data_IF_388532857064
#
_entry.id   IF_388532857064
#
_cell.length_a   1.000
_cell.length_b   1.000
_cell.length_c   1.000
_cell.angle_alpha   90.00
_cell.angle_beta   90.00
_cell.angle_gamma   90.00
#
_symmetry.space_group_name_H-M   'P 1'
#
loop_
_entity.id
_entity.type
_entity.pdbx_description
1 polymer ?
#
# COMPACT_ATOMS: atom_id res chain seq x y z
N UNK A 1 -2.77 -37.86 -35.65
CA UNK A 1 -3.68 -36.91 -34.12
C UNK A 1 -2.78 -36.56 -33.14
N UNK A 2 -1.88 -35.80 -32.62
CA UNK A 2 -1.22 -35.33 -31.48
C UNK A 2 -2.22 -35.09 -30.33
N UNK A 3 -2.22 -35.65 -29.17
CA UNK A 3 -2.93 -35.17 -28.18
C UNK A 3 -2.05 -33.68 -27.50
N UNK A 4 -3.68 -33.04 -27.28
CA UNK A 4 -3.21 -31.57 -26.80
C UNK A 4 -2.66 -32.27 -25.08
N UNK A 5 -1.23 -31.55 -24.78
CA UNK A 5 -1.29 -31.59 -23.42
C UNK A 5 -1.57 -30.25 -22.78
N UNK A 6 -2.95 -30.45 -22.09
CA UNK A 6 -3.42 -28.96 -21.15
C UNK A 6 -2.42 -29.07 -20.04
N UNK A 7 -2.18 -27.30 -20.46
CA UNK A 7 -1.26 -26.63 -19.23
C UNK A 7 -2.10 -26.48 -18.12
N UNK A 8 -1.20 -27.07 -17.18
CA UNK A 8 -1.65 -26.66 -15.61
C UNK A 8 -1.91 -25.16 -15.30
N UNK A 9 -2.76 -24.62 -15.48
CA UNK A 9 -2.93 -22.88 -14.62
C UNK A 9 -2.43 -23.53 -13.60
N UNK A 10 -1.91 -22.32 -12.86
CA UNK A 10 -2.39 -22.02 -11.59
C UNK A 10 -3.09 -21.95 -10.23
N UNK A 11 -3.15 -23.46 -10.05
CA UNK A 11 -4.18 -23.35 -9.19
C UNK A 11 -3.76 -22.89 -7.71
N UNK A 12 -4.69 -21.46 -7.54
CA UNK A 12 -4.22 -21.00 -6.65
C UNK A 12 -4.83 -21.52 -4.76
N UNK A 13 -3.79 -22.19 -4.07
CA UNK A 13 -4.55 -22.48 -2.52
C UNK A 13 -5.13 -24.22 -3.09
N UNK A 14 -4.48 -25.07 -3.31
CA UNK A 14 -4.76 -26.63 -3.29
C UNK A 14 -4.89 -26.87 -1.49
N UNK A 15 -6.99 -27.32 -1.48
CA UNK A 15 -6.78 -27.78 -0.21
C UNK A 15 -6.10 -29.09 0.46
N UNK A 16 -4.98 -29.19 -0.01
CA UNK A 16 -4.06 -30.79 0.19
C UNK A 16 -3.95 -30.64 1.48
N UNK A 17 -4.39 -31.00 2.54
CA UNK A 17 -4.34 -31.17 4.03
C UNK A 17 -2.56 -31.92 3.97
N UNK A 18 -1.88 -30.64 4.35
CA UNK A 18 -0.41 -30.90 4.99
C UNK A 18 -0.59 -32.61 5.48
N UNK A 19 0.45 -33.08 4.75
CA UNK A 19 0.93 -34.24 5.26
C UNK A 19 1.19 -33.89 6.84
N UNK A 20 1.29 -34.51 7.79
CA UNK A 20 1.69 -34.82 9.29
C UNK A 20 3.38 -35.09 9.68
N UNK A 21 3.64 -34.64 8.32
CA UNK A 21 5.09 -34.74 8.54
C UNK A 21 5.89 -33.69 8.39
N UNK A 22 6.80 -32.97 9.72
CA UNK A 22 7.64 -32.28 9.42
C UNK A 22 8.51 -31.67 7.66
N UNK A 23 8.78 -30.96 7.22
CA UNK A 23 9.55 -30.65 6.17
C UNK A 23 10.81 -30.84 7.02
N UNK A 24 11.37 -31.51 5.30
CA UNK A 24 13.38 -31.78 6.19
C UNK A 24 14.01 -30.39 6.66
N UNK A 25 14.56 -29.68 7.55
CA UNK A 25 15.33 -28.44 7.78
C UNK A 25 15.90 -27.85 6.42
N UNK A 26 16.38 -28.44 5.64
CA UNK A 26 16.89 -27.62 4.43
C UNK A 26 15.93 -27.06 3.71
N UNK A 27 14.79 -27.72 3.16
CA UNK A 27 13.76 -27.56 2.51
C UNK A 27 12.95 -26.33 3.12
N UNK A 28 12.67 -26.51 4.91
CA UNK A 28 11.97 -25.44 5.63
C UNK A 28 13.22 -24.22 5.92
N UNK A 29 14.55 -24.04 5.70
CA UNK A 29 15.47 -22.84 5.34
C UNK A 29 15.36 -22.35 3.98
N UNK A 30 15.05 -23.06 3.32
CA UNK A 30 14.83 -22.80 1.65
C UNK A 30 13.68 -21.67 1.70
N UNK A 31 12.36 -22.21 2.00
CA UNK A 31 11.29 -22.03 2.28
C UNK A 31 11.33 -20.80 2.71
N UNK A 32 11.72 -19.89 3.79
CA UNK A 32 12.38 -18.98 4.68
C UNK A 32 12.96 -18.13 3.89
N UNK A 33 14.04 -18.41 3.46
CA UNK A 33 14.71 -17.68 2.08
C UNK A 33 14.15 -17.47 0.84
N UNK A 34 13.20 -18.31 0.10
CA UNK A 34 12.17 -17.77 -0.52
C UNK A 34 11.13 -15.99 -0.39
N UNK A 35 10.93 -16.51 1.02
CA UNK A 35 10.25 -15.77 1.72
C UNK A 35 10.85 -14.24 1.59
N UNK A 36 11.95 -14.40 2.12
CA UNK A 36 13.05 -13.32 2.15
C UNK A 36 13.63 -12.80 0.95
N UNK A 37 13.34 -13.40 0.43
CA UNK A 37 13.44 -13.09 -1.51
C UNK A 37 12.76 -11.94 -2.00
N UNK A 38 11.17 -12.71 -1.67
CA UNK A 38 10.00 -12.01 -2.31
C UNK A 38 10.06 -10.42 -1.23
N UNK A 39 10.17 -10.67 -0.16
CA UNK A 39 10.14 -9.19 0.91
C UNK A 39 11.26 -8.44 0.29
N UNK A 40 12.40 -8.87 -0.18
CA UNK A 40 13.92 -7.74 -0.61
C UNK A 40 12.98 -7.20 -1.77
N UNK A 41 12.75 -7.95 -3.05
CA UNK A 41 12.36 -7.47 -4.26
C UNK A 41 11.11 -6.77 -3.63
N UNK A 42 10.52 -6.45 -2.84
CA UNK A 42 8.92 -5.75 -2.96
C UNK A 42 9.84 -4.15 -2.21
N UNK A 43 10.85 -5.14 -0.91
CA UNK A 43 11.83 -3.46 -0.78
C UNK A 43 12.56 -2.96 -1.68
N UNK A 44 13.22 -3.23 -2.02
CA UNK A 44 13.58 -2.51 -3.32
C UNK A 44 13.02 -1.75 -4.29
N UNK A 45 11.58 -2.45 -4.41
CA UNK A 45 10.85 -1.56 -5.59
C UNK A 45 10.02 -0.56 -5.13
N UNK A 46 9.88 -0.56 -3.71
CA UNK A 46 9.10 0.48 -3.32
C UNK A 46 10.05 1.46 -2.21
N UNK A 47 11.62 1.10 -2.26
CA UNK A 47 12.91 1.84 -1.82
C UNK A 47 12.88 3.00 -3.26
N UNK A 48 13.25 2.37 -4.45
CA UNK A 48 12.80 3.16 -5.42
C UNK A 48 12.14 4.43 -5.69
N UNK A 49 11.16 4.68 -4.97
CA UNK A 49 10.25 5.78 -4.72
C UNK A 49 10.72 6.37 -3.49
N UNK A 50 11.01 6.01 -2.15
CA UNK A 50 11.44 6.31 -0.77
C UNK A 50 12.71 6.78 -1.02
N UNK A 51 13.80 5.95 -1.80
CA UNK A 51 14.95 6.57 -1.36
C UNK A 51 15.77 8.54 -2.08
N UNK A 52 14.97 7.95 -3.16
CA UNK A 52 14.82 9.35 -4.01
C UNK A 52 14.03 10.91 -3.50
N UNK A 53 13.27 10.51 -2.43
CA UNK A 53 12.15 11.20 -2.20
C UNK A 53 12.62 12.45 -1.64
N UNK A 54 13.07 12.46 -0.89
CA UNK A 54 13.85 13.95 0.01
C UNK A 54 14.88 14.60 -0.66
N UNK A 55 15.36 14.43 -1.72
CA UNK A 55 16.53 14.67 -3.33
C UNK A 55 15.84 14.66 -4.49
N UNK A 56 14.42 14.27 -4.93
CA UNK A 56 14.06 14.35 -6.38
C UNK A 56 13.98 15.88 -6.46
N UNK A 57 12.68 16.78 -5.01
CA UNK A 57 12.54 18.24 -5.86
C UNK A 57 14.19 18.92 -5.96
N UNK A 58 15.00 18.82 -4.96
CA UNK A 58 16.20 19.35 -5.04
C UNK A 58 17.05 19.15 -6.03
N UNK A 59 16.81 17.90 -6.45
CA UNK A 59 17.29 17.35 -7.40
C UNK A 59 17.05 17.91 -8.83
N UNK A 60 15.62 18.08 -9.10
CA UNK A 60 14.74 18.52 -10.26
C UNK A 60 15.14 20.40 -10.60
N UNK A 61 14.82 20.83 -9.04
CA UNK A 61 15.63 21.90 -9.07
C UNK A 61 17.08 22.53 -10.00
N UNK A 62 18.00 21.66 -9.57
CA UNK A 62 19.39 22.13 -10.11
C UNK A 62 19.49 21.97 -11.52
N UNK A 63 18.67 20.79 -11.92
CA UNK A 63 18.88 20.66 -13.91
C UNK A 63 18.00 21.83 -14.27
N UNK A 64 17.00 22.78 -13.45
CA UNK A 64 16.79 23.92 -13.58
C UNK A 64 14.63 23.09 -14.11
N UNK A 65 14.47 22.57 -13.76
CA UNK A 65 13.06 22.10 -13.13
C UNK A 65 11.92 23.14 -12.28
N UNK A 66 11.49 23.16 -12.39
CA UNK A 66 10.07 23.20 -11.28
C UNK A 66 9.27 22.63 -10.56
N UNK A 67 8.33 23.32 -9.97
CA UNK A 67 7.16 22.19 -9.04
C UNK A 67 6.37 21.11 -9.89
N UNK A 68 6.00 21.66 -11.60
CA UNK A 68 5.51 21.26 -12.05
C UNK A 68 6.01 20.18 -12.82
N UNK A 69 7.52 20.09 -12.57
CA UNK A 69 8.35 18.78 -13.41
C UNK A 69 8.22 18.12 -12.33
N UNK A 70 8.80 18.41 -10.68
CA UNK A 70 8.53 17.36 -9.86
C UNK A 70 7.18 16.50 -10.00
N UNK A 71 6.01 17.10 -9.78
CA UNK A 71 4.38 16.72 -10.16
C UNK A 71 4.72 15.78 -11.44
N UNK A 72 5.18 15.90 -12.47
CA UNK A 72 4.83 15.17 -13.48
C UNK A 72 5.97 13.78 -13.16
N UNK A 73 7.22 13.88 -12.39
CA UNK A 73 8.06 12.65 -11.63
C UNK A 73 8.06 11.46 -11.38
N UNK A 74 6.81 12.69 -10.46
CA UNK A 74 5.99 11.73 -9.32
C UNK A 74 4.66 10.87 -10.22
N UNK A 75 4.16 11.49 -11.31
CA UNK A 75 3.04 10.93 -11.81
C UNK A 75 3.66 9.65 -12.79
N UNK A 76 4.53 10.14 -13.98
CA UNK A 76 5.22 9.57 -14.27
C UNK A 76 5.90 7.90 -13.73
N UNK A 77 6.24 7.73 -12.54
CA UNK A 77 6.49 6.52 -11.54
C UNK A 77 4.93 5.81 -11.82
N UNK A 78 4.01 6.47 -11.26
CA UNK A 78 2.67 6.14 -11.06
C UNK A 78 2.04 5.11 -12.43
N UNK A 79 2.15 5.95 -13.69
CA UNK A 79 1.81 6.10 -14.84
C UNK A 79 2.87 4.21 -15.01
N UNK A 80 3.77 4.31 -15.33
CA UNK A 80 4.87 3.14 -15.51
C UNK A 80 4.24 2.04 -14.43
N UNK A 81 4.05 2.05 -13.25
CA UNK A 81 3.68 1.27 -12.16
C UNK A 81 2.21 0.79 -12.74
N UNK A 82 1.26 1.70 -13.02
CA UNK A 82 -0.32 0.72 -13.29
C UNK A 82 -0.03 0.54 -14.72
N UNK A 83 0.48 0.81 -15.35
CA UNK A 83 1.03 0.01 -16.74
C UNK A 83 1.44 -1.68 -16.75
N UNK A 84 2.76 -1.86 -15.63
CA UNK A 84 3.35 -3.03 -15.77
C UNK A 84 2.43 -3.63 -14.77
N UNK A 85 1.51 -3.25 -13.69
CA UNK A 85 0.98 -4.22 -12.55
C UNK A 85 0.34 -5.09 -13.55
N UNK A 86 -0.36 -4.92 -15.13
CA UNK A 86 -1.29 -5.59 -15.99
C UNK A 86 -0.37 -6.35 -16.82
N UNK A 87 0.66 -6.22 -17.22
CA UNK A 87 1.54 -6.70 -18.32
C UNK A 87 2.18 -8.01 -17.10
N UNK A 88 2.58 -7.64 -16.05
CA UNK A 88 3.50 -8.07 -15.36
C UNK A 88 2.49 -9.46 -13.97
N UNK A 89 1.32 -9.02 -14.04
CA UNK A 89 0.02 -9.74 -13.70
C UNK A 89 -0.04 -10.76 -14.49
N UNK A 90 -0.13 -11.07 -16.35
CA UNK A 90 -0.25 -11.45 -17.46
C UNK A 90 0.99 -12.60 -17.48
N UNK A 91 2.37 -11.97 -17.22
CA UNK A 91 3.79 -12.80 -17.00
C UNK A 91 3.74 -13.98 -16.29
N UNK A 92 3.47 -13.30 -15.21
CA UNK A 92 2.83 -14.01 -13.81
C UNK A 92 2.40 -15.55 -14.20
N UNK A 93 0.74 -15.71 -14.83
CA UNK A 93 0.57 -16.39 -15.68
C UNK A 93 0.63 -17.60 -16.59
N UNK A 94 2.37 -17.12 -17.35
CA UNK A 94 2.71 -17.90 -18.40
C UNK A 94 3.72 -17.97 -18.04
N UNK A 95 4.95 -17.36 -17.41
CA UNK A 95 6.31 -17.28 -16.91
C UNK A 95 6.44 -17.51 -15.48
N UNK A 96 7.71 -17.92 -15.10
CA UNK A 96 7.48 -17.89 -13.38
C UNK A 96 8.22 -17.14 -13.20
N UNK A 97 7.84 -16.70 -11.49
CA UNK A 97 7.69 -16.18 -10.81
C UNK A 97 9.36 -15.31 -10.93
N UNK A 98 10.25 -16.32 -10.87
CA UNK A 98 11.54 -15.81 -10.89
C UNK A 98 11.97 -14.88 -12.08
N UNK A 99 11.50 -15.58 -13.12
CA UNK A 99 11.71 -15.04 -14.40
C UNK A 99 10.70 -13.30 -14.45
N UNK A 100 9.86 -13.39 -13.86
CA UNK A 100 9.06 -12.21 -13.45
C UNK A 100 10.08 -10.86 -12.92
N UNK A 101 10.37 -11.50 -11.94
CA UNK A 101 11.44 -10.62 -10.74
C UNK A 101 12.78 -10.06 -11.58
N UNK A 102 13.29 -11.32 -12.41
CA UNK A 102 14.28 -10.86 -13.48
C UNK A 102 14.35 -10.07 -14.34
N UNK A 103 13.03 -10.00 -14.58
CA UNK A 103 12.65 -8.68 -16.04
C UNK A 103 12.56 -7.57 -15.47
N UNK A 104 11.48 -7.51 -14.18
CA UNK A 104 11.16 -6.29 -13.34
C UNK A 104 12.50 -5.55 -12.68
N UNK A 105 13.21 -6.37 -11.97
CA UNK A 105 15.21 -6.04 -11.39
C UNK A 105 15.28 -4.93 -12.68
N UNK A 106 15.83 -6.04 -14.21
CA UNK A 106 16.29 -5.31 -14.93
C UNK A 106 15.95 -4.01 -15.72
N UNK A 107 14.68 -4.31 -15.39
CA UNK A 107 13.67 -2.66 -16.14
C UNK A 107 14.32 -1.56 -15.05
N UNK A 108 13.80 -1.81 -13.60
CA UNK A 108 14.49 -0.77 -12.80
C UNK A 108 16.05 -0.56 -12.31
N UNK A 109 16.64 -1.71 -12.83
CA UNK A 109 18.16 -0.98 -12.96
C UNK A 109 18.45 -0.49 -13.83
N UNK A 110 18.16 -0.68 -15.13
CA UNK A 110 18.40 0.20 -16.43
C UNK A 110 17.74 1.98 -16.30
N UNK A 111 16.39 1.83 -15.26
CA UNK A 111 15.76 3.04 -14.86
C UNK A 111 16.75 3.99 -14.16
N UNK A 112 17.29 3.40 -13.32
CA UNK A 112 18.33 3.80 -12.05
C UNK A 112 19.75 3.91 -12.52
N UNK A 113 19.98 3.26 -13.72
CA UNK A 113 21.44 3.83 -14.15
C UNK A 113 21.13 5.33 -15.42
N UNK A 114 19.77 5.31 -16.12
CA UNK A 114 19.30 6.64 -16.50
C UNK A 114 19.39 7.70 -15.61
N UNK A 115 18.39 7.31 -13.89
CA UNK A 115 18.81 8.28 -13.15
C UNK A 115 20.08 9.21 -12.85
N UNK A 116 21.00 8.27 -12.70
CA UNK A 116 22.41 8.60 -11.71
C UNK A 116 23.27 9.11 -12.98
N UNK A 117 23.02 8.96 -14.45
CA UNK A 117 23.38 9.52 -15.62
C UNK A 117 22.57 11.30 -15.83
N UNK A 118 21.52 11.26 -15.09
CA UNK A 118 21.08 12.70 -14.96
C UNK A 118 21.58 13.58 -14.89
N UNK A 119 23.04 14.07 -15.45
CA UNK A 119 23.77 15.43 -14.70
C UNK A 119 23.30 16.60 -15.12
N UNK A 120 23.69 17.28 -14.55
CA UNK A 120 23.72 18.95 -14.79
C UNK A 120 24.17 19.91 -15.95
N UNK A 121 24.99 19.03 -16.30
CA UNK A 121 26.50 19.13 -17.84
C UNK A 121 25.73 18.85 -19.14
N UNK A 122 24.80 17.58 -18.74
CA UNK A 122 24.09 17.10 -19.83
C UNK A 122 23.19 17.91 -20.73
N UNK A 123 23.07 17.92 -22.03
CA UNK A 123 21.99 18.28 -22.66
C UNK A 123 20.44 17.55 -22.45
N UNK A 124 19.41 17.54 -22.15
CA UNK A 124 18.06 16.90 -21.84
C UNK A 124 18.53 15.95 -20.86
N UNK A 125 18.97 16.22 -19.33
CA UNK A 125 18.93 15.92 -18.46
C UNK A 125 17.58 15.70 -17.74
N UNK A 126 16.67 16.85 -17.61
CA UNK A 126 15.36 16.84 -17.08
C UNK A 126 14.19 15.77 -17.69
N UNK A 127 14.16 15.23 -19.47
CA UNK A 127 14.20 14.31 -19.98
C UNK A 127 14.39 13.22 -19.44
N UNK A 128 15.65 12.70 -19.62
CA UNK A 128 16.61 11.40 -19.16
C UNK A 128 15.79 11.03 -17.39
N UNK A 129 15.80 12.18 -16.80
CA UNK A 129 15.15 12.19 -15.19
C UNK A 129 13.59 11.61 -15.51
N UNK A 130 12.87 11.95 -16.54
CA UNK A 130 11.19 11.85 -16.31
C UNK A 130 11.19 10.29 -17.04
N UNK A 131 12.42 9.92 -18.00
CA UNK A 131 12.17 8.31 -18.67
C UNK A 131 12.58 8.09 -17.73
N UNK A 132 14.03 8.07 -16.95
CA UNK A 132 14.06 6.83 -15.75
C UNK A 132 12.63 6.96 -14.88
N UNK A 133 12.45 7.84 -14.13
CA UNK A 133 11.10 8.02 -13.27
C UNK A 133 10.05 6.50 -14.05
N UNK A 134 9.39 6.63 -15.24
CA UNK A 134 8.88 5.80 -16.08
C UNK A 134 9.20 4.83 -15.89
N UNK A 135 10.98 4.61 -16.17
CA UNK A 135 11.35 3.25 -16.52
C UNK A 135 11.24 2.34 -15.13
N UNK A 136 11.44 3.22 -13.86
CA UNK A 136 11.89 2.41 -12.32
C UNK A 136 10.46 2.21 -12.21
N UNK A 137 9.58 3.56 -12.64
CA UNK A 137 8.00 3.30 -11.80
C UNK A 137 7.47 1.46 -12.56
N UNK A 138 7.58 1.69 -14.16
CA UNK A 138 7.24 -0.05 -14.36
C UNK A 138 7.97 -0.76 -13.90
N UNK A 139 9.08 -0.67 -13.62
CA UNK A 139 9.79 -2.04 -13.11
C UNK A 139 9.85 -2.06 -12.24
N UNK A 140 9.20 -1.42 -11.00
CA UNK A 140 8.45 -1.16 -9.57
C UNK A 140 6.85 -2.03 -9.73
N UNK A 141 6.29 -2.36 -10.94
CA UNK A 141 4.66 -2.81 -10.66
C UNK A 141 4.64 -4.26 -10.29
N UNK A 142 5.73 -4.84 -9.76
CA UNK A 142 5.94 -6.56 -9.10
C UNK A 142 4.75 -6.60 -8.05
N UNK A 143 4.29 -5.84 -7.46
CA UNK A 143 3.25 -6.05 -6.06
C UNK A 143 2.44 -7.27 -6.06
N UNK A 144 1.74 -7.56 -7.61
CA UNK A 144 0.26 -8.44 -7.42
C UNK A 144 1.22 -9.61 -7.72
N UNK A 145 2.54 -9.64 -8.33
CA UNK A 145 3.54 -10.82 -8.30
C UNK A 145 3.56 -11.53 -6.84
N UNK A 146 4.57 -10.29 -6.59
CA UNK A 146 4.82 -10.83 -5.01
C UNK A 146 3.96 -11.11 -3.85
N UNK A 147 2.52 -10.61 -4.22
CA UNK A 147 1.39 -11.35 -3.28
C UNK A 147 1.14 -12.72 -3.74
N UNK A 148 1.00 -12.92 -5.13
CA UNK A 148 0.91 -14.01 -5.90
C UNK A 148 1.96 -15.33 -5.42
N UNK A 149 3.19 -15.30 -5.32
CA UNK A 149 4.32 -16.07 -5.15
C UNK A 149 4.17 -16.40 -3.54
N UNK A 150 3.73 -15.46 -2.67
CA UNK A 150 3.32 -15.91 -1.36
C UNK A 150 2.71 -16.82 -1.20
N UNK A 151 1.26 -16.09 -1.78
CA UNK A 151 -0.42 -17.17 -2.05
C UNK A 151 0.13 -18.47 -2.34
N UNK A 152 1.32 -18.76 -3.13
CA UNK A 152 1.28 -20.03 -3.86
C UNK A 152 2.20 -20.94 -2.88
N UNK A 153 3.12 -20.42 -2.14
CA UNK A 153 4.02 -21.06 -1.44
C UNK A 153 3.51 -20.72 0.43
N UNK A 154 2.67 -20.72 0.52
CA UNK A 154 1.49 -20.65 1.83
C UNK A 154 0.53 -20.63 1.89
N UNK A 155 -0.09 -21.88 3.14
CA UNK A 155 -1.55 -22.53 2.78
C UNK A 155 -2.54 -21.44 3.75
N UNK A 156 -3.67 -21.36 3.42
CA UNK A 156 -4.65 -20.21 3.94
C UNK A 156 -4.73 -19.85 5.09
N UNK A 157 -4.23 -20.71 6.02
CA UNK A 157 -4.71 -20.56 7.73
C UNK A 157 -3.25 -19.61 7.65
N UNK A 158 -1.80 -19.54 7.06
CA UNK A 158 -0.72 -18.95 7.34
C UNK A 158 -0.73 -17.78 6.31
N UNK A 159 -1.47 -17.90 5.29
CA UNK A 159 -0.95 -16.59 4.50
C UNK A 159 -1.27 -15.16 4.47
N UNK A 160 -2.30 -15.10 5.95
CA UNK A 160 -2.53 -13.72 6.36
C UNK A 160 -1.22 -13.24 6.73
N UNK A 161 -0.64 -14.07 7.14
CA UNK A 161 0.24 -13.42 8.10
C UNK A 161 1.73 -13.02 7.11
N UNK A 162 1.97 -13.77 6.25
CA UNK A 162 3.33 -13.22 5.30
C UNK A 162 2.81 -12.14 3.81
N UNK A 163 1.16 -12.17 3.89
CA UNK A 163 1.19 -10.86 3.14
C UNK A 163 0.71 -9.74 4.05
N UNK A 164 0.61 -9.91 5.31
CA UNK A 164 0.78 -9.09 6.11
C UNK A 164 2.61 -8.94 6.83
N UNK A 165 3.59 -9.24 6.58
CA UNK A 165 4.95 -9.10 6.52
C UNK A 165 5.33 -8.35 5.49
N UNK A 166 4.69 -8.59 3.68
CA UNK A 166 4.70 -8.20 3.01
C UNK A 166 4.72 -6.27 3.10
N UNK A 167 3.14 -6.75 3.70
CA UNK A 167 2.73 -5.14 3.56
C UNK A 167 3.15 -3.78 4.54
N UNK A 168 4.42 -4.64 5.65
CA UNK A 168 5.06 -3.94 6.45
C UNK A 168 6.58 -3.56 5.75
N UNK A 169 7.01 -4.68 4.83
CA UNK A 169 8.40 -3.85 3.89
C UNK A 169 7.78 -3.10 2.77
N UNK A 170 6.62 -2.92 2.37
CA UNK A 170 6.28 -1.84 1.36
C UNK A 170 6.62 -1.07 2.42
N UNK A 171 5.44 -0.75 3.47
CA UNK A 171 5.78 0.50 4.14
C UNK A 171 7.36 1.05 4.55
N UNK A 172 8.19 -0.37 5.24
CA UNK A 172 9.94 0.02 5.39
C UNK A 172 10.60 0.50 4.29
N UNK A 173 9.70 0.28 3.01
CA UNK A 173 10.77 0.24 1.58
C UNK A 173 10.60 1.61 1.19
N UNK A 174 9.04 2.11 1.43
CA UNK A 174 8.86 3.50 1.05
C UNK A 174 9.15 4.47 2.10
N UNK A 175 8.80 4.54 3.15
CA UNK A 175 8.64 5.31 4.58
C UNK A 175 10.31 6.01 5.01
N UNK A 176 11.21 4.90 5.17
CA UNK A 176 12.39 5.00 5.70
C UNK A 176 13.36 5.18 4.99
N UNK A 177 13.43 4.93 3.94
CA UNK A 177 14.77 4.91 2.89
C UNK A 177 15.11 6.07 2.64
N UNK A 178 13.72 6.98 2.71
CA UNK A 178 14.74 8.79 2.49
C UNK A 178 15.80 9.20 3.13
N UNK A 179 15.91 8.12 4.26
CA UNK A 179 17.56 8.37 5.27
C UNK A 179 18.18 7.69 4.63
N UNK A 180 18.19 6.94 4.05
CA UNK A 180 19.32 6.50 3.31
C UNK A 180 20.19 7.62 1.94
N UNK A 181 19.63 8.26 1.44
CA UNK A 181 19.68 9.40 1.17
C UNK A 181 20.81 10.17 1.78
N UNK A 182 20.57 10.56 2.72
CA UNK A 182 21.63 11.61 4.02
C UNK A 182 22.96 10.82 4.16
N UNK A 183 23.16 9.63 3.68
CA UNK A 183 24.21 8.67 4.45
C UNK A 183 25.35 9.12 3.16
N UNK A 184 24.61 9.35 1.81
CA UNK A 184 25.07 9.22 0.53
C UNK A 184 25.41 10.85 0.25
N UNK A 185 24.64 11.98 0.86
CA UNK A 185 24.63 13.38 0.38
C UNK A 185 25.80 14.10 0.68
N UNK A 186 26.95 13.83 1.67
CA UNK A 186 28.36 14.44 1.08
C UNK A 186 29.26 13.31 0.13
N UNK A 187 28.86 13.00 -0.92
CA UNK A 187 29.68 12.01 -2.05
C UNK A 187 29.52 13.20 -3.03
N UNK A 188 30.77 13.11 -3.13
CA UNK A 188 31.14 14.09 -4.47
C UNK A 188 32.09 13.81 -5.42
N UNK A 189 31.76 12.64 -5.79
CA UNK A 189 33.22 11.88 -7.22
C UNK A 189 32.60 11.86 -8.03
N UNK A 190 33.74 11.43 -9.01
CA UNK A 190 33.25 11.22 -9.91
C UNK A 190 33.75 9.26 -10.27
N UNK A 191 33.03 8.24 -10.45
CA UNK A 191 33.00 7.13 -11.10
C UNK A 191 32.41 6.58 -12.07
N UNK A 192 33.40 6.08 -13.02
CA UNK A 192 33.34 5.58 -14.16
C UNK A 192 32.72 6.57 -15.15
N UNK A 193 32.96 7.65 -15.13
CA UNK A 193 32.79 9.30 -16.15
C UNK A 193 31.14 10.29 -15.61
N UNK A 194 30.68 9.15 -14.72
CA UNK A 194 29.72 9.16 -13.97
C UNK A 194 30.04 10.50 -12.50
N UNK A 195 29.41 11.60 -12.73
CA UNK A 195 29.21 12.58 -11.21
C UNK A 195 28.46 12.04 -10.11
N UNK A 196 28.94 11.61 -9.48
CA UNK A 196 27.94 11.18 -8.05
C UNK A 196 28.48 12.62 -6.97
N UNK A 197 27.00 12.85 -7.13
CA UNK A 197 27.03 14.00 -5.85
C UNK A 197 25.54 13.64 -5.09
N UNK A 198 25.25 14.81 -4.02
CA UNK A 198 24.10 14.77 -3.34
C UNK A 198 22.88 14.05 -4.12
N UNK A 199 22.39 14.23 -5.23
CA UNK A 199 21.26 14.27 -6.09
C UNK A 199 21.26 12.66 -7.08
N UNK A 200 22.20 12.74 -7.34
CA UNK A 200 22.80 11.21 -8.20
C UNK A 200 22.94 9.91 -7.14
N UNK A 201 23.84 10.41 -6.01
CA UNK A 201 23.97 9.38 -5.08
C UNK A 201 22.78 7.97 -4.44
N UNK A 202 21.92 9.21 -4.32
CA UNK A 202 20.20 7.68 -3.66
C UNK A 202 20.31 6.84 -4.89
N UNK A 203 20.45 7.47 -6.45
CA UNK A 203 20.25 6.19 -7.34
C UNK A 203 21.05 5.22 -7.65
N UNK A 204 22.35 5.60 -6.76
CA UNK A 204 23.35 4.44 -6.75
C UNK A 204 23.18 3.43 -5.77
N UNK A 205 22.36 3.60 -4.49
CA UNK A 205 21.51 2.67 -3.32
C UNK A 205 20.74 1.75 -3.88
N UNK A 206 19.89 2.31 -4.91
CA UNK A 206 19.00 1.58 -5.98
C UNK A 206 19.34 0.72 -6.94
N UNK A 207 20.58 0.76 -7.23
CA UNK A 207 21.42 0.44 -8.23
C UNK A 207 21.92 -1.26 -7.63
N UNK A 208 22.41 -0.78 -6.48
CA UNK A 208 23.04 -1.56 -6.04
C UNK A 208 21.75 -2.90 -5.05
N UNK A 209 20.81 -2.12 -4.69
CA UNK A 209 19.58 -2.93 -4.74
C UNK A 209 19.09 -3.49 -5.86
N UNK A 210 19.06 -3.22 -6.68
CA UNK A 210 18.57 -4.17 -8.23
C UNK A 210 19.54 -5.32 -8.41
N UNK A 211 20.59 -5.05 -8.21
CA UNK A 211 22.16 -5.99 -8.78
C UNK A 211 21.87 -7.01 -7.65
N UNK A 212 21.69 -6.54 -6.00
CA UNK A 212 21.33 -7.56 -5.16
C UNK A 212 19.65 -8.58 -5.00
N UNK A 213 19.24 -7.80 -5.72
CA UNK A 213 17.92 -8.77 -6.27
C UNK A 213 17.78 -9.51 -7.20
N UNK A 214 18.87 -8.91 -8.70
CA UNK A 214 18.98 -9.95 -9.79
C UNK A 214 19.72 -11.09 -9.39
N UNK A 215 21.32 -10.75 -8.70
CA UNK A 215 21.64 -11.81 -7.95
C UNK A 215 21.31 -12.97 -6.83
N UNK A 216 20.42 -12.78 -5.95
CA UNK A 216 19.77 -13.34 -5.20
C UNK A 216 19.16 -14.47 -5.63
N UNK A 217 17.87 -13.98 -6.78
CA UNK A 217 16.95 -14.47 -8.30
C UNK A 217 17.50 -15.66 -8.69
N UNK A 218 19.01 -15.06 -8.99
CA UNK A 218 19.56 -15.98 -10.18
C UNK A 218 20.11 -17.31 -8.84
N UNK A 219 20.74 -16.71 -7.97
CA UNK A 219 21.48 -17.75 -7.26
C UNK A 219 20.91 -18.43 -5.88
N UNK A 220 20.00 -17.35 -5.46
CA UNK A 220 19.40 -18.20 -4.02
C UNK A 220 18.19 -18.37 -4.10
N UNK A 221 17.57 -18.05 -5.39
CA UNK A 221 15.54 -17.95 -5.02
C UNK A 221 15.78 -19.50 -5.55
N UNK A 222 14.83 -20.76 -5.27
CA UNK A 222 14.20 -21.82 -5.47
C UNK A 222 13.05 -22.30 -6.31
N UNK A 223 12.68 -21.86 -7.53
CA UNK A 223 11.37 -21.90 -7.92
C UNK A 223 10.80 -23.80 -7.55
N UNK A 224 11.30 -24.43 -6.85
CA UNK A 224 11.26 -26.10 -6.58
C UNK A 224 10.12 -26.00 -5.13
N UNK A 225 10.71 -24.69 -4.55
CA UNK A 225 9.85 -24.63 -3.17
C UNK A 225 8.03 -24.05 -3.40
N UNK A 226 7.27 -25.32 -2.52
CA UNK A 226 6.34 -25.62 -2.27
C UNK A 226 5.67 -25.24 -1.13
N UNK A 227 4.40 -25.15 -0.89
CA UNK A 227 3.37 -24.77 0.22
C UNK A 227 4.08 -26.14 1.39
N UNK A 228 4.58 -27.13 1.12
CA UNK A 228 4.45 -28.30 1.73
C UNK A 228 6.04 -28.30 2.95
N UNK A 229 6.86 -27.28 1.71
CA UNK A 229 7.90 -27.08 2.79
C UNK A 229 7.95 -26.06 3.48
N UNK A 230 6.66 -25.57 3.70
CA UNK A 230 6.79 -24.10 4.83
C UNK A 230 6.52 -25.13 6.24
N UNK A 231 6.76 -23.57 7.57
CA UNK A 231 6.52 -24.32 8.70
C UNK A 231 5.40 -24.88 8.95
N UNK A 232 5.30 -26.18 9.80
CA UNK A 232 4.01 -26.29 11.03
C UNK A 232 2.72 -25.50 11.31
N UNK A 233 1.62 -25.51 10.69
CA UNK A 233 0.64 -25.30 11.49
C UNK A 233 0.44 -25.62 12.82
N UNK A 234 -0.34 -24.76 13.57
CA UNK A 234 -0.90 -24.62 14.84
C UNK A 234 -1.91 -25.57 14.56
N UNK A 235 -2.45 -26.29 15.00
CA UNK A 235 -4.18 -26.31 14.70
C UNK A 235 -4.89 -24.98 15.01
N UNK A 236 -5.49 -24.85 14.15
CA UNK A 236 -6.69 -23.88 14.21
C UNK A 236 -7.61 -24.20 14.16
N UNK A 237 -8.40 -24.48 15.78
CA UNK A 237 -9.83 -25.02 15.84
C UNK A 237 -10.86 -24.16 14.66
N UNK A 238 -10.46 -22.86 14.59
CA UNK A 238 -11.38 -22.07 14.32
C UNK A 238 -11.63 -21.61 12.76
N UNK A 239 -11.96 -22.67 11.96
CA UNK A 239 -12.50 -22.22 10.86
C UNK A 239 -13.95 -21.58 10.66
N UNK A 240 -13.68 -20.51 11.24
CA UNK A 240 -15.31 -19.57 10.82
C UNK A 240 -15.19 -18.97 9.45
N UNK A 241 -14.63 -19.51 8.19
CA UNK A 241 -14.07 -18.78 6.90
C UNK A 241 -15.49 -19.32 6.15
N UNK A 242 -16.69 -19.57 7.00
CA UNK A 242 -18.47 -19.78 6.62
C UNK A 242 -18.88 -19.01 7.05
N UNK A 243 -18.62 -17.73 7.51
CA UNK A 243 -19.77 -17.21 7.80
C UNK A 243 -19.83 -15.28 6.66
N UNK A 244 -21.08 -16.52 5.76
CA UNK A 244 -21.25 -15.41 4.85
C UNK A 244 -21.72 -13.91 5.54
N UNK A 245 -20.89 -12.84 4.90
CA UNK A 245 -21.77 -11.91 5.08
C UNK A 245 -22.80 -11.86 4.61
N UNK A 246 -24.48 -11.67 5.28
CA UNK A 246 -25.63 -11.79 4.88
C UNK A 246 -25.67 -10.07 4.26
N UNK A 247 -25.04 -10.01 3.80
CA UNK A 247 -25.68 -8.48 3.18
C UNK A 247 -25.54 -8.66 1.70
N UNK A 248 -27.08 -7.92 1.59
CA UNK A 248 -27.77 -7.61 0.19
C UNK A 248 -26.31 -6.93 -1.05
N UNK A 249 -26.50 -7.67 -1.85
CA UNK A 249 -25.03 -7.15 -2.82
C UNK A 249 -25.03 -5.83 -3.51
N UNK A 250 -26.53 -5.43 -3.43
CA UNK A 250 -26.18 -3.84 -3.63
C UNK A 250 -25.49 -2.97 -2.49
N UNK A 251 -26.02 -3.02 -1.37
CA UNK A 251 -24.98 -2.34 0.11
C UNK A 251 -23.52 -2.92 -0.61
N UNK A 252 -22.90 -4.09 -1.18
CA UNK A 252 -21.44 -4.45 -1.06
C UNK A 252 -21.30 -3.79 -2.03
N UNK A 253 -21.93 -3.49 -3.10
CA UNK A 253 -20.99 -2.64 -4.35
C UNK A 253 -21.70 -1.65 -4.09
N UNK A 254 -22.35 -0.73 -3.01
CA UNK A 254 -22.33 0.12 -2.68
C UNK A 254 -20.98 1.21 -1.81
N UNK A 255 -21.05 0.16 -0.86
CA UNK A 255 -19.68 -0.30 -0.43
C UNK A 255 -18.41 -0.20 -0.72
N UNK A 256 -18.48 -0.79 -1.91
CA UNK A 256 -17.28 -0.75 -2.91
C UNK A 256 -16.66 0.23 -3.14
N UNK A 257 -17.97 1.25 -3.74
CA UNK A 257 -18.04 2.21 -4.18
C UNK A 257 -17.28 2.80 -3.47
N UNK A 258 -17.91 3.45 -2.38
CA UNK A 258 -17.36 4.05 -1.46
C UNK A 258 -16.11 4.06 -0.97
N UNK A 259 -15.47 2.74 -1.13
CA UNK A 259 -14.01 2.44 -0.38
C UNK A 259 -13.39 2.44 -1.38
N UNK A 260 -13.40 2.56 -2.43
CA UNK A 260 -12.66 2.73 -3.63
C UNK A 260 -12.27 4.29 -4.04
N UNK A 261 -13.53 5.16 -4.09
CA UNK A 261 -13.45 6.70 -2.85
C UNK A 261 -12.67 7.32 -2.35
N UNK A 262 -12.83 6.20 -1.01
CA UNK A 262 -11.91 6.48 0.31
C UNK A 262 -10.32 6.28 -0.38
N UNK A 263 -9.95 5.23 -0.76
CA UNK A 263 -8.55 4.49 -1.41
C UNK A 263 -8.09 5.58 -2.11
N UNK A 264 -9.01 6.52 -3.70
CA UNK A 264 -8.38 7.14 -3.99
C UNK A 264 -7.98 8.32 -3.79
N UNK A 265 -9.15 9.29 -2.64
CA UNK A 265 -8.41 10.09 -2.00
C UNK A 265 -7.46 10.40 -0.69
N UNK A 266 -7.22 8.81 -0.26
CA UNK A 266 -5.99 8.95 0.66
C UNK A 266 -4.69 8.27 -0.24
N UNK A 267 -4.55 7.84 -1.55
CA UNK A 267 -3.46 7.69 -2.06
C UNK A 267 -2.91 8.83 -2.74
N UNK A 268 -4.24 9.63 -3.46
CA UNK A 268 -3.84 10.73 -3.88
C UNK A 268 -3.40 11.77 -3.04
N UNK A 269 -4.25 12.09 -1.75
CA UNK A 269 -3.37 13.17 -0.58
C UNK A 269 -1.70 12.94 -0.42
N UNK A 270 -1.68 11.67 -0.02
CA UNK A 270 -0.59 11.06 0.29
C UNK A 270 0.51 11.37 -1.11
N UNK A 271 0.12 11.70 -2.16
CA UNK A 271 1.04 12.02 -3.15
C UNK A 271 1.45 12.93 -3.80
N UNK A 272 0.29 14.34 -3.23
CA UNK A 272 0.46 15.48 -3.20
C UNK A 272 1.74 15.89 -1.95
N UNK A 273 1.14 15.35 -1.01
CA UNK A 273 2.60 15.36 0.07
C UNK A 273 4.01 15.27 -0.43
N UNK A 274 4.20 14.10 -1.29
CA UNK A 274 5.53 13.68 -1.72
C UNK A 274 5.83 14.70 -2.77
N UNK A 275 4.66 15.23 -3.51
CA UNK A 275 5.68 16.76 -4.41
C UNK A 275 5.64 17.91 -3.26
N UNK A 276 5.04 17.92 -2.50
CA UNK A 276 5.02 19.27 -1.56
C UNK A 276 5.87 19.42 -0.56
N UNK A 277 6.38 18.33 0.40
CA UNK A 277 6.90 18.17 1.50
C UNK A 277 8.20 18.51 1.52
N UNK A 278 9.21 18.57 0.52
CA UNK A 278 10.69 19.31 0.25
C UNK A 278 10.32 21.01 0.10
N UNK A 279 9.63 21.15 -0.51
CA UNK A 279 9.27 22.47 -0.85
C UNK A 279 8.77 23.27 0.28
N UNK A 280 8.24 22.47 1.37
CA UNK A 280 7.59 23.18 2.21
C UNK A 280 8.54 23.46 3.34
N UNK A 281 9.21 22.44 3.77
CA UNK A 281 10.37 22.32 4.32
C UNK A 281 11.53 23.15 4.51
N UNK A 282 11.95 23.24 3.23
CA UNK A 282 12.95 24.70 2.67
C UNK A 282 12.29 26.01 3.05
N UNK A 283 10.90 26.14 2.59
CA UNK A 283 10.31 27.47 3.26
C UNK A 283 10.24 27.58 4.06
N UNK A 284 10.10 26.61 5.01
CA UNK A 284 9.74 26.38 6.83
C UNK A 284 11.30 26.75 8.00
N UNK A 285 12.16 26.29 7.40
CA UNK A 285 13.68 26.59 7.79
C UNK A 285 14.51 27.63 7.00
N UNK A 286 14.14 27.95 5.38
CA UNK A 286 14.74 28.80 5.09
C UNK A 286 16.22 28.73 4.82
N UNK A 287 16.46 27.60 4.56
CA UNK A 287 17.62 26.79 4.12
C UNK A 287 18.16 26.57 2.53
N UNK A 288 19.43 27.08 2.34
CA UNK A 288 19.29 26.66 1.15
C UNK A 288 19.51 25.82 0.05
N UNK A 289 18.25 25.46 -0.79
CA UNK A 289 18.20 24.44 -1.38
C UNK A 289 19.38 23.90 -1.94
N UNK A 290 20.65 24.53 -2.28
CA UNK A 290 22.06 24.08 -3.02
C UNK A 290 22.69 23.45 -1.73
N UNK A 291 22.43 23.71 -0.61
CA UNK A 291 23.00 23.09 0.47
C UNK A 291 23.54 21.62 0.55
N UNK A 292 24.31 21.17 0.76
CA UNK A 292 24.60 19.59 1.40
C UNK A 292 23.17 19.26 2.87
N UNK A 293 23.40 20.50 3.46
CA UNK A 293 22.87 20.26 5.20
C UNK A 293 21.45 20.16 4.89
N UNK A 294 20.93 20.73 3.67
CA UNK A 294 19.75 20.76 3.56
C UNK A 294 18.92 19.58 2.91
N UNK A 295 19.58 19.07 2.07
CA UNK A 295 19.21 17.45 1.56
C UNK A 295 19.68 16.42 2.91
N UNK A 296 20.84 16.86 3.99
CA UNK A 296 20.65 15.81 4.85
C UNK A 296 19.60 16.29 5.92
N UNK A 297 18.77 17.19 6.13
CA UNK A 297 17.98 17.50 6.98
C UNK A 297 16.35 17.28 6.97
N UNK A 298 16.45 17.62 5.39
CA UNK A 298 14.76 17.26 4.76
C UNK A 298 14.91 15.65 4.32
N UNK A 299 16.00 15.08 4.63
CA UNK A 299 15.98 13.45 4.16
C UNK A 299 16.02 12.88 6.12
N UNK A 300 16.56 13.68 6.64
CA UNK A 300 16.36 13.40 8.55
C UNK A 300 14.57 13.42 8.86
N UNK A 301 14.55 14.21 8.04
CA UNK A 301 12.98 14.93 8.67
C UNK A 301 12.03 14.00 7.87
N UNK A 302 12.15 13.60 6.93
CA UNK A 302 11.29 12.43 5.96
C UNK A 302 11.29 11.22 7.01
N UNK A 303 12.43 11.12 7.15
CA UNK A 303 12.65 9.33 7.75
C UNK A 303 12.35 9.63 9.29
N UNK A 304 12.52 10.47 10.23
CA UNK A 304 11.52 10.62 11.38
C UNK A 304 10.49 10.75 11.22
N UNK A 305 9.55 11.19 10.32
CA UNK A 305 8.33 10.99 9.78
C UNK A 305 7.85 9.45 9.39
N UNK A 306 8.81 8.79 8.72
CA UNK A 306 8.64 7.02 8.28
C UNK A 306 8.39 6.66 9.47
N UNK A 307 9.51 6.92 11.01
CA UNK A 307 9.97 6.10 11.57
C UNK A 307 8.20 5.88 12.75
N UNK A 308 7.79 7.60 12.83
CA UNK A 308 6.81 7.29 13.44
C UNK A 308 5.52 6.93 13.14
N UNK A 309 5.54 7.26 11.50
CA UNK A 309 4.55 6.16 11.00
C UNK A 309 3.93 4.99 11.42
N UNK A 310 5.48 4.23 11.11
CA UNK A 310 5.88 2.75 11.46
C UNK A 310 5.35 2.10 13.16
N UNK A 311 5.33 3.09 14.13
CA UNK A 311 4.74 3.67 15.53
C UNK A 311 2.92 3.40 15.12
N UNK A 312 2.64 4.27 14.20
CA UNK A 312 1.13 4.32 13.80
C UNK A 312 0.53 2.53 13.37
N UNK A 313 1.52 1.78 12.69
CA UNK A 313 1.21 0.31 12.43
C UNK A 313 1.12 -0.74 13.23
N UNK A 314 1.99 -0.30 14.17
CA UNK A 314 1.82 -1.42 15.62
C UNK A 314 0.98 -0.95 16.59
N UNK A 315 0.66 0.40 16.57
CA UNK A 315 -0.81 1.20 17.09
C UNK A 315 -1.96 -0.02 16.60
N UNK A 316 -2.40 0.51 15.37
CA UNK A 316 -3.32 -0.44 14.94
C UNK A 316 -3.41 -2.24 15.16
N UNK A 317 -2.47 -2.54 14.51
CA UNK A 317 -2.29 -4.19 15.01
C UNK A 317 -2.41 -4.01 16.74
N UNK A 318 -1.72 -3.65 17.18
CA UNK A 318 -1.66 -3.63 18.93
C UNK A 318 -3.55 -3.14 19.40
N UNK A 319 -4.39 -2.19 19.23
CA UNK A 319 -5.44 -1.90 19.12
C UNK A 319 -6.59 -2.44 18.12
N UNK A 320 -6.58 -2.89 17.06
CA UNK A 320 -6.97 -4.06 16.46
C UNK A 320 -8.51 -4.59 16.99
N UNK A 321 -8.90 -5.61 18.10
CA UNK A 321 -9.74 -5.55 19.14
C UNK A 321 -10.27 -4.74 19.64
N UNK A 322 -9.45 -3.29 19.90
CA UNK A 322 -10.43 -2.50 20.45
C UNK A 322 -11.30 -1.32 19.78
N UNK A 323 -11.05 -1.54 19.03
CA UNK A 323 -11.96 -0.05 17.71
C UNK A 323 -11.99 -0.92 16.56
N UNK A 324 -13.27 -0.43 16.31
CA UNK A 324 -14.17 -1.14 14.60
C UNK A 324 -13.06 -0.32 13.39
N UNK A 325 -12.77 -1.05 12.36
CA UNK A 325 -12.22 -0.54 11.33
C UNK A 325 -13.01 0.81 10.66
N UNK A 326 -14.06 1.19 10.54
CA UNK A 326 -14.89 2.36 10.39
C UNK A 326 -14.47 3.31 11.62
N UNK A 327 -14.07 3.42 13.28
CA UNK A 327 -13.48 4.17 13.58
C UNK A 327 -12.11 4.05 12.99
N UNK A 328 -11.48 3.62 13.00
CA UNK A 328 -9.64 3.61 11.91
C UNK A 328 -10.15 4.92 11.20
N UNK A 329 -10.25 4.49 10.22
CA UNK A 329 -10.57 5.05 9.23
C UNK A 329 -11.18 6.42 9.32
N UNK A 330 -11.75 6.32 9.66
CA UNK A 330 -12.77 7.71 10.53
C UNK A 330 -11.28 8.39 10.81
N UNK A 331 -10.45 8.26 11.64
CA UNK A 331 -9.55 8.46 12.53
C UNK A 331 -8.28 9.33 11.72
N UNK A 332 -8.32 7.99 10.66
CA UNK A 332 -7.17 8.20 9.71
C UNK A 332 -7.46 9.55 9.15
N UNK A 333 -8.95 9.97 8.21
CA UNK A 333 -8.98 11.03 7.55
C UNK A 333 -9.56 12.38 8.37
N UNK A 334 -9.52 12.04 9.75
CA UNK A 334 -9.39 13.31 10.48
C UNK A 334 -8.21 13.71 10.38
N UNK A 335 -7.36 12.96 10.99
CA UNK A 335 -5.47 13.18 10.68
C UNK A 335 -5.42 13.92 9.83
N UNK A 336 -5.50 13.13 8.60
CA UNK A 336 -4.99 13.79 7.01
C UNK A 336 -5.91 15.28 7.30
N UNK A 337 -7.12 15.60 7.68
CA UNK A 337 -8.09 16.69 7.22
C UNK A 337 -7.05 17.72 8.34
N UNK A 338 -6.84 17.42 9.62
CA UNK A 338 -6.51 18.35 10.70
C UNK A 338 -4.66 18.86 9.75
N UNK A 339 -4.08 18.06 9.76
CA UNK A 339 -2.91 18.34 8.94
C UNK A 339 -3.21 19.51 8.32
N UNK A 340 -3.77 19.21 6.99
CA UNK A 340 -4.34 20.24 6.41
C UNK A 340 -4.56 21.57 6.48
N UNK A 341 -5.67 21.17 7.16
CA UNK A 341 -5.83 22.74 8.31
C UNK A 341 -5.00 23.18 9.07
N UNK A 342 -4.34 23.04 9.22
CA UNK A 342 -2.96 23.44 10.30
C UNK A 342 -2.08 24.26 8.96
N UNK A 343 -2.01 23.03 7.45
CA UNK A 343 -1.00 24.04 7.07
C UNK A 343 -1.43 25.41 5.96
N UNK A 344 -3.19 25.98 5.83
CA UNK A 344 -3.73 26.49 5.92
C UNK A 344 -3.91 27.49 6.81
N UNK A 345 -4.35 26.93 7.88
CA UNK A 345 -5.20 28.07 9.07
C UNK A 345 -4.11 28.48 10.02
N UNK A 346 -3.42 30.07 9.77
CA UNK A 346 -2.41 29.78 10.54
C UNK A 346 -1.66 31.45 9.94
N UNK A 347 -0.36 31.93 10.55
CA UNK A 347 0.29 32.78 9.90
C UNK A 347 0.36 32.55 8.41
N UNK A 348 0.99 33.94 7.88
CA UNK A 348 1.01 33.54 6.53
C UNK A 348 2.76 33.19 6.56
N UNK A 349 3.54 33.18 7.31
CA UNK A 349 4.54 32.59 7.61
C UNK A 349 4.99 31.23 8.28
N UNK A 350 4.81 29.87 7.40
CA UNK A 350 5.12 28.90 7.77
C UNK A 350 6.22 28.84 8.73
N UNK A 351 5.84 28.42 9.66
CA UNK A 351 7.16 27.89 10.68
C UNK A 351 7.35 26.36 11.01
N UNK A 352 8.34 26.16 11.15
CA UNK A 352 8.98 24.46 11.40
C UNK A 352 7.94 24.06 11.89
N UNK A 353 8.03 24.16 13.09
CA UNK A 353 6.95 23.71 14.28
C UNK A 353 5.74 23.18 13.74
N UNK A 354 4.92 24.35 13.08
CA UNK A 354 3.55 24.03 12.35
C UNK A 354 3.66 22.88 11.27
N UNK A 355 4.78 23.06 10.76
CA UNK A 355 4.87 21.90 9.51
C UNK A 355 5.12 20.77 9.84
N UNK A 356 5.99 20.28 11.24
CA UNK A 356 6.39 18.91 11.46
C UNK A 356 5.03 18.47 12.23
N UNK A 357 4.23 19.34 12.86
CA UNK A 357 2.80 18.80 13.30
C UNK A 357 1.59 17.98 11.90
N UNK A 358 1.78 19.23 11.24
CA UNK A 358 1.10 19.08 9.82
C UNK A 358 1.86 17.80 9.37
N UNK A 359 2.83 17.47 9.07
CA UNK A 359 3.10 16.30 8.84
C UNK A 359 3.26 15.42 9.34
N UNK A 360 3.39 15.31 10.38
CA UNK A 360 3.36 14.07 11.44
C UNK A 360 1.45 13.73 11.32
N UNK A 361 0.72 14.46 11.31
CA UNK A 361 -0.43 14.45 11.20
C UNK A 361 -0.72 13.65 9.60
N UNK A 362 -0.29 13.80 8.87
CA UNK A 362 -0.47 13.58 7.59
C UNK A 362 -0.07 12.46 7.46
N UNK A 363 1.23 12.50 7.18
CA UNK A 363 2.45 11.67 7.03
C UNK A 363 2.46 10.26 7.84
N UNK A 364 2.67 10.87 9.03
CA UNK A 364 3.28 10.01 10.26
C UNK A 364 1.83 8.63 10.90
N UNK A 365 0.78 9.85 10.78
CA UNK A 365 -0.74 9.32 11.39
C UNK A 365 -1.68 8.74 10.52
N UNK A 366 -2.20 9.74 9.60
CA UNK A 366 -3.91 9.98 8.79
C UNK A 366 -3.52 8.78 7.64
N UNK A 367 -1.87 8.61 6.93
CA UNK A 367 -1.39 7.60 5.54
C UNK A 367 -1.44 6.58 6.06
N UNK A 368 -0.45 5.78 7.32
CA UNK A 368 -0.68 4.67 7.28
C UNK A 368 -2.18 4.03 7.58
N UNK A 369 -2.70 4.96 8.67
CA UNK A 369 -4.16 4.05 9.19
C UNK A 369 -4.90 4.47 7.75
N UNK A 370 -5.21 5.57 6.80
CA UNK A 370 -6.05 5.27 5.79
C UNK A 370 -5.95 4.00 4.71
N UNK A 371 -4.22 4.15 4.91
CA UNK A 371 -3.69 2.92 3.47
C UNK A 371 -3.85 1.85 3.72
N UNK A 372 -3.45 1.03 5.47
CA UNK A 372 -3.51 -0.29 6.27
C UNK A 372 -5.17 -0.57 6.18
N UNK A 373 -6.07 0.11 6.72
CA UNK A 373 -7.52 -0.24 7.82
C UNK A 373 -8.23 -0.09 6.23
N UNK A 374 -7.87 0.71 5.24
CA UNK A 374 -9.13 0.87 4.25
C UNK A 374 -9.22 -0.20 3.20
N UNK A 375 -7.97 -0.84 3.38
CA UNK A 375 -7.97 -2.13 2.33
C UNK A 375 -7.73 -3.37 3.10
N UNK A 376 -7.63 -3.48 4.36
CA UNK A 376 -8.46 -4.31 5.46
C UNK A 376 -10.32 -4.68 5.19
N UNK A 377 -10.86 -3.37 5.84
CA UNK A 377 -11.72 -2.87 5.66
C UNK A 377 -12.78 -3.55 4.25
N UNK A 378 -12.00 -3.47 3.30
CA UNK A 378 -12.44 -3.05 1.79
C UNK A 378 -12.64 -5.05 2.03
N UNK A 379 -11.52 -5.42 2.17
CA UNK A 379 -11.14 -7.02 1.94
C UNK A 379 -12.09 -8.01 2.75
N UNK A 380 -12.31 -6.92 4.13
CA UNK A 380 -13.50 -8.01 4.72
C UNK A 380 -14.84 -7.46 4.36
N UNK A 381 -15.26 -6.49 3.56
CA UNK A 381 -16.65 -5.92 3.22
C UNK A 381 -16.87 -7.05 2.37
N UNK A 382 -16.07 -7.54 1.27
CA UNK A 382 -16.36 -8.71 -0.21
C UNK A 382 -16.35 -9.58 0.59
N UNK A 383 -15.57 -10.13 1.46
CA UNK A 383 -16.06 -11.42 2.58
C UNK A 383 -15.58 -12.63 2.02
N UNK A 384 -16.34 -14.12 1.73
CA UNK A 384 -15.74 -14.71 0.46
C UNK A 384 -16.26 -15.11 -0.85
N UNK A 385 -16.59 -13.60 -1.62
CA UNK A 385 -16.94 -13.17 -2.59
C UNK A 385 -15.93 -13.37 -3.49
N UNK A 386 -16.16 -13.22 -5.01
CA UNK A 386 -14.78 -13.38 -5.73
C UNK A 386 -14.14 -12.16 -5.91
N UNK A 387 -13.01 -11.36 -5.33
CA UNK A 387 -12.53 -9.58 -4.59
C UNK A 387 -11.63 -9.92 -5.98
N UNK A 388 -11.44 -10.63 -6.86
CA UNK A 388 -10.10 -9.85 -7.81
C UNK A 388 -10.09 -8.86 -8.58
N UNK A 389 -11.57 -8.60 -9.47
CA UNK A 389 -12.14 -7.85 -10.17
C UNK A 389 -12.30 -6.32 -9.24
N UNK A 390 -12.65 -6.49 -7.84
CA UNK A 390 -13.03 -5.15 -7.12
C UNK A 390 -11.62 -4.69 -6.23
N UNK A 391 -10.66 -5.55 -6.08
CA UNK A 391 -9.42 -5.72 -6.03
C UNK A 391 -8.56 -4.65 -6.49
N UNK A 392 -8.37 -5.40 -7.96
CA UNK A 392 -8.34 -4.26 -9.18
C UNK A 392 -8.68 -3.38 -9.16
N UNK A 393 -9.60 -3.01 -8.91
CA UNK A 393 -10.46 -1.20 -9.20
C UNK A 393 -9.83 -0.93 -8.22
N UNK A 394 -9.75 -1.29 -7.24
CA UNK A 394 -9.03 -0.73 -6.21
C UNK A 394 -7.61 0.44 -6.05
N UNK A 395 -6.97 -0.34 -6.48
CA UNK A 395 -5.97 -0.54 -6.92
C UNK A 395 -5.16 0.12 -8.04
N UNK A 396 -6.20 0.43 -8.99
CA UNK A 396 -6.43 1.33 -9.84
C UNK A 396 -6.64 2.53 -10.09
N UNK A 397 -7.59 2.32 -9.00
CA UNK A 397 -7.94 3.88 -8.57
C UNK A 397 -6.95 4.66 -7.64
N UNK A 398 -5.95 3.47 -6.84
CA UNK A 398 -4.81 4.25 -5.85
C UNK A 398 -3.92 4.51 -7.12
N UNK A 399 -3.93 4.47 -8.27
CA UNK A 399 -2.70 4.56 -9.20
C UNK A 399 -3.03 6.21 -10.13
N UNK A 400 -4.40 5.61 -10.42
CA UNK A 400 -4.71 7.24 -11.16
C UNK A 400 -5.08 8.32 -10.03
N UNK A 401 -5.11 8.12 -8.48
CA UNK A 401 -5.32 9.10 -7.91
C UNK A 401 -3.38 10.05 -8.09
N UNK A 402 -2.75 8.73 -7.76
CA UNK A 402 -1.39 8.97 -7.91
C UNK A 402 -0.69 9.76 -9.33
N UNK A 403 -1.19 9.75 -10.07
CA UNK A 403 -0.91 10.19 -11.46
C UNK A 403 -1.46 11.69 -11.42
N UNK A 404 -2.92 12.09 -11.06
CA UNK A 404 -3.46 13.07 -11.16
C UNK A 404 -3.30 13.80 -10.06
N UNK A 405 -3.09 13.24 -8.89
CA UNK A 405 -3.69 14.62 -7.92
C UNK A 405 -2.10 15.77 -7.65
N UNK A 406 -0.58 14.65 -7.67
CA UNK A 406 0.66 15.62 -7.60
C UNK A 406 0.75 16.35 -8.82
N UNK A 407 -0.17 16.43 -9.28
CA UNK A 407 -0.09 17.51 -10.54
C UNK A 407 -0.52 18.84 -10.27
N UNK A 408 -1.64 19.00 -9.11
CA UNK A 408 -2.38 19.83 -8.60
C UNK A 408 -1.44 21.05 -7.65
N UNK A 409 -0.64 20.70 -7.26
CA UNK A 409 0.48 21.92 -6.52
C UNK A 409 1.07 22.97 -7.53
N UNK A 410 1.15 22.30 -9.06
CA UNK A 410 1.77 22.89 -9.79
C UNK A 410 1.06 23.82 -10.73
N UNK A 411 -0.51 23.08 -10.81
CA UNK A 411 -1.49 23.53 -11.65
C UNK A 411 -2.22 24.88 -11.18
N UNK A 412 -1.85 25.27 -9.59
CA UNK A 412 -2.37 26.33 -8.95
C UNK A 412 -1.26 27.17 -8.85
N UNK A 413 -1.73 28.98 -8.75
CA UNK A 413 -1.43 29.34 -8.43
C UNK A 413 0.04 29.51 -7.16
N UNK A 414 -0.70 29.29 -5.83
CA UNK A 414 -0.47 28.76 -4.68
C UNK A 414 -0.59 27.61 -4.14
N UNK A 415 -0.03 26.77 -3.02
CA UNK A 415 -0.38 25.97 -2.43
C UNK A 415 -1.63 25.75 -1.54
N UNK A 416 -2.03 26.97 -1.20
CA UNK A 416 -3.43 26.76 -0.40
C UNK A 416 -4.35 26.39 -1.11
N UNK A 417 -4.80 26.77 -2.17
CA UNK A 417 -5.91 26.24 -2.84
C UNK A 417 -5.95 24.20 -2.92
N UNK A 418 -4.63 23.93 -3.13
CA UNK A 418 -4.41 22.53 -3.12
C UNK A 418 -4.87 21.78 -1.78
N UNK A 419 -4.26 22.51 -0.54
CA UNK A 419 -4.78 22.33 1.31
C UNK A 419 -6.32 22.17 1.10
N UNK A 420 -6.89 23.04 0.69
CA UNK A 420 -8.51 23.38 0.69
C UNK A 420 -9.08 22.47 -0.21
N UNK A 421 -8.91 21.54 -1.41
CA UNK A 421 -8.75 20.37 -2.27
C UNK A 421 -8.57 19.37 -1.52
N UNK A 422 -7.87 19.00 -0.97
CA UNK A 422 -7.54 18.06 0.07
C UNK A 422 -8.44 17.79 1.69
N UNK A 423 -8.78 19.38 1.96
CA UNK A 423 -9.57 19.27 3.15
C UNK A 423 -10.83 18.85 3.00
N UNK A 424 -11.52 19.09 1.71
CA UNK A 424 -12.49 18.81 1.37
C UNK A 424 -12.86 17.32 0.86
N UNK A 425 -11.99 17.03 0.28
CA UNK A 425 -11.65 15.25 -0.13
C UNK A 425 -11.18 14.73 1.16
N UNK A 426 -11.05 14.79 2.49
CA UNK A 426 -11.14 14.35 3.85
C UNK A 426 -12.61 14.38 3.95
N UNK A 427 -13.12 15.44 4.13
CA UNK A 427 -14.63 15.71 4.57
C UNK A 427 -15.02 15.25 3.94
N UNK A 428 -15.33 14.85 2.35
CA UNK A 428 -16.58 14.14 2.15
C UNK A 428 -16.12 12.35 2.06
N UNK A 429 -14.69 12.19 2.60
CA UNK A 429 -14.87 10.81 2.80
C UNK A 429 -14.88 10.45 4.08
N UNK A 430 -14.70 11.19 5.06
CA UNK A 430 -15.52 10.85 6.51
C UNK A 430 -17.01 10.81 6.18
N UNK A 431 -17.64 12.05 5.69
CA UNK A 431 -18.93 11.88 5.70
C UNK A 431 -19.29 10.57 4.95
N UNK A 432 -18.84 9.90 3.73
CA UNK A 432 -19.44 9.22 3.13
C UNK A 432 -19.28 7.81 3.49
N UNK A 433 -18.59 7.94 4.64
CA UNK A 433 -18.11 6.59 5.59
C UNK A 433 -18.76 6.76 6.55
N UNK A 434 -19.06 7.64 7.04
CA UNK A 434 -20.70 7.76 8.36
C UNK A 434 -21.64 7.63 7.63
N UNK A 435 -22.18 8.37 6.50
CA UNK A 435 -23.66 7.85 5.79
C UNK A 435 -23.28 6.19 5.16
N UNK A 436 -22.20 5.70 4.98
CA UNK A 436 -22.19 4.30 4.65
C UNK A 436 -22.71 3.39 5.54
N UNK A 437 -22.29 3.73 6.84
CA UNK A 437 -21.91 3.06 8.12
C UNK A 437 -23.80 3.01 9.12
N UNK A 438 -24.00 3.86 8.04
CA UNK A 438 -25.47 4.03 8.84
C UNK A 438 -26.53 3.46 7.56
N UNK A 439 -26.14 3.41 6.97
CA UNK A 439 -26.59 2.25 5.70
C UNK A 439 -27.02 0.45 5.95
N UNK A 440 -25.85 0.72 6.52
CA UNK A 440 -25.13 -0.76 7.31
C UNK A 440 -26.32 -1.33 7.91
N UNK A 441 -25.85 0.01 8.84
CA UNK A 441 -26.67 -0.62 10.51
C UNK A 441 -27.96 -0.73 10.46
N UNK A 442 -29.13 0.08 9.49
CA UNK A 442 -30.43 0.15 9.10
C UNK A 442 -30.76 -1.23 8.27
N UNK A 443 -30.14 -1.41 7.28
CA UNK A 443 -30.28 -2.84 6.65
C UNK A 443 -29.93 -3.88 7.52
N UNK A 444 -28.71 -4.23 8.12
CA UNK A 444 -28.76 -5.02 9.15
C UNK A 444 -30.29 -5.22 10.11
N UNK A 445 -30.67 -3.86 10.65
CA UNK A 445 -31.80 -4.52 11.65
C UNK A 445 -32.88 -4.76 10.99
N UNK A 446 -33.74 -3.99 9.35
CA UNK A 446 -34.71 -4.29 8.89
C UNK A 446 -34.60 -6.17 8.10
N UNK A 447 -32.89 -6.26 8.03
CA UNK A 447 -32.57 -8.06 8.02
C UNK A 447 -33.26 -9.09 9.62
N UNK A 448 -33.00 -8.28 10.56
CA UNK A 448 -33.25 -8.91 11.44
C UNK A 448 -34.37 -9.08 12.00
N UNK A 449 -35.52 -7.62 11.69
CA UNK A 449 -36.82 -7.58 11.67
C UNK A 449 -37.58 -8.81 10.63
N UNK A 450 -37.25 -9.14 9.51
CA UNK A 450 -37.28 -10.00 8.55
C UNK A 450 -37.61 -11.39 8.88
N UNK A 451 -35.86 -11.95 9.96
CA UNK A 451 -35.96 -12.92 10.40
C UNK A 451 -36.63 -13.56 11.61
N UNK A 452 -37.14 -12.19 12.45
CA UNK A 452 -37.87 -12.72 13.77
C UNK A 452 -39.18 -12.48 13.11
N UNK A 453 -39.48 -11.92 12.20
CA UNK A 453 -40.91 -11.61 11.28
C UNK A 453 -41.10 -13.54 10.81
N UNK A 454 -40.17 -13.88 10.23
CA UNK A 454 -40.23 -15.10 9.74
C UNK A 454 -40.32 -16.19 10.67
N UNK A 455 -39.80 -16.21 11.79
CA UNK A 455 -39.58 -17.13 13.05
C UNK A 455 -41.37 -17.08 13.53
N UNK A 456 -41.68 -15.98 13.73
CA UNK A 456 -42.78 -16.04 14.33
C UNK A 456 -44.00 -16.47 13.57
N UNK A 457 -44.15 -16.34 11.87
CA UNK A 457 -45.12 -16.80 10.82
C UNK A 457 -44.51 -18.68 11.09
N UNK A 458 -43.32 -18.71 11.12
CA UNK A 458 -42.81 -20.03 11.37
C UNK A 458 -43.22 -21.00 12.51
N UNK A 459 -43.43 -20.35 13.50
CA UNK A 459 -43.29 -20.99 15.03
C UNK A 459 -44.92 -20.29 15.55
N UNK A 460 -45.93 -20.35 15.28
CA UNK A 460 -47.11 -19.40 15.60
C UNK A 460 -47.66 -20.10 17.25
N UNK A 461 -48.02 -19.36 18.09
CA UNK A 461 -47.89 -19.25 19.08
C UNK A 461 -48.95 -20.28 20.24
N UNK A 462 -49.80 -20.94 19.21
CA UNK A 462 -50.64 -21.95 19.28
C UNK A 462 -50.61 -23.04 18.56
N UNK A 463 -49.00 -23.82 18.85
CA UNK A 463 -49.38 -25.33 18.36
C UNK A 463 -49.73 -26.07 19.49
N UNK A 464 -50.83 -26.88 19.57
CA UNK A 464 -51.56 -27.83 20.43
C UNK A 464 -50.46 -28.85 20.40
N UNK A 465 -49.55 -28.65 20.07
CA UNK A 465 -48.49 -29.71 20.47
C UNK A 465 -47.23 -29.85 20.69
N UNK A 466 -47.49 -28.49 21.07
CA UNK A 466 -45.96 -28.00 21.43
C UNK A 466 -46.11 -28.48 23.20
N UNK A 467 -45.20 -29.27 24.26
CA UNK A 467 -44.76 -29.65 25.06
C UNK A 467 -44.47 -28.21 26.16
N UNK A 468 -44.76 -26.84 25.60
CA UNK A 468 -44.55 -25.89 26.29
C UNK A 468 -46.03 -25.15 26.55
N UNK A 469 -47.06 -25.37 25.80
CA UNK A 469 -48.17 -24.65 25.56
C UNK A 469 -49.49 -26.04 26.33
N UNK A 470 -49.04 -26.40 27.13
CA UNK A 470 -49.83 -26.71 28.26
C UNK A 470 -50.69 -25.65 29.16
N UNK A 471 -51.86 -25.17 28.80
CA UNK A 471 -52.68 -24.14 29.96
C UNK A 471 -52.53 -24.94 31.07
N UNK A 472 -52.56 -24.05 31.86
CA UNK A 472 -52.69 -24.35 34.01
C UNK A 472 -53.43 -24.60 34.16
N UNK A 473 -53.66 -26.43 34.21
CA UNK A 473 -54.99 -26.93 34.75
C UNK A 473 -55.32 -26.18 36.36
N UNK A 474 -56.07 -25.37 36.52
CA UNK A 474 -56.06 -24.98 37.88
C UNK A 474 -56.73 -26.41 38.59
N UNK A 475 -56.05 -26.66 39.42
CA UNK A 475 -56.21 -27.74 40.37
C UNK A 475 -57.13 -27.02 41.88
N UNK A 476 -58.42 -27.56 41.62
CA UNK A 476 -59.08 -26.97 42.83
C UNK A 476 -58.65 -27.62 44.16
N UNK A 477 -58.19 -26.25 45.14
CA UNK A 477 -58.22 -26.35 46.52
C UNK A 477 -58.93 -27.61 47.43
N UNK A 478 -58.05 -28.36 47.98
CA UNK A 478 -58.53 -29.30 49.02
C UNK A 478 -57.94 -28.84 50.18
#
# INVERSE_FOLDING_TARGET
>A
MPALSASAGATYGTAEPKRSQPSPPRRLAQWYTNIAMINFVEFAAESSRGVVLATLFLYTKSLGGDLAFMGMLTSLFSVGRLISSTVFGWMCDHYSFRSVYLVSSGICLVGNLIYVYADQHGAGSLTALAVSRFIVGFGAGNRSVCRADVASITTINQRLTYLTMLATVVFFGYALTPGLGSLVATTDTYMLGIHLNKFTSPGMILVVFNLLTITGMLTVYDESVQVHDGPEESVSTNNTLSDPTIMPERIVNIGAAVFIFLNFNARGILSVFETVNIPLFILATGKDPDSISAVVDASNFQFYLGLLGLLTYFSIEYFRHSLRDVSWVQLGFAMLLGGNVLLVVGPTLLSFPRLAIAELLVWSVGCPITTAVVLAAFSKLLGGRPQGTLMGLLGSAASVSRIVLPLLPAALPSLTPVFWINIVLCALSMFMLWWYSRLVHKTKMDMLADVENAFRIASPPNDPRSPLGSDKVDFPDK
#
